data_IF_138620512493
#
_entry.id   IF_138620512493
#
_cell.length_a   1.000
_cell.length_b   1.000
_cell.length_c   1.000
_cell.angle_alpha   90.00
_cell.angle_beta   90.00
_cell.angle_gamma   90.00
#
_symmetry.space_group_name_H-M   'P 1'
#
loop_
_entity.id
_entity.type
_entity.pdbx_description
1 polymer ?
#
# COMPACT_ATOMS: atom_id res chain seq x y z
N UNK A 1 -15.58 -4.53 23.44
CA UNK A 1 -14.66 -4.88 22.27
C UNK A 1 -15.37 -3.67 20.98
N UNK A 2 -14.73 -2.86 21.22
CA UNK A 2 -14.88 -1.72 20.32
C UNK A 2 -14.11 -1.99 18.95
N UNK A 3 -15.09 -1.86 17.68
CA UNK A 3 -15.38 -2.08 16.20
C UNK A 3 -15.01 -0.65 16.22
N UNK A 4 -14.12 -0.53 15.29
CA UNK A 4 -13.49 0.86 14.49
C UNK A 4 -14.71 0.91 12.79
N UNK A 5 -15.25 1.86 12.56
CA UNK A 5 -15.74 2.01 11.26
C UNK A 5 -15.22 2.98 10.96
N UNK A 6 -15.28 2.97 9.29
CA UNK A 6 -14.10 4.03 8.11
C UNK A 6 -15.13 4.19 7.22
N UNK A 7 -15.20 5.63 7.19
CA UNK A 7 -16.33 5.28 6.14
C UNK A 7 -15.83 6.41 4.94
N UNK A 8 -15.76 5.99 3.63
CA UNK A 8 -15.26 6.62 2.79
C UNK A 8 -16.76 7.23 1.65
N UNK A 9 -16.44 8.00 0.54
CA UNK A 9 -17.50 8.08 -0.40
C UNK A 9 -18.18 7.28 -0.65
N UNK A 10 -17.53 6.28 -0.82
CA UNK A 10 -18.53 4.82 -1.81
C UNK A 10 -18.72 3.93 -1.02
N UNK A 11 -17.97 3.45 0.05
CA UNK A 11 -17.75 2.49 1.03
C UNK A 11 -17.42 2.57 2.38
N UNK A 12 -18.07 1.78 3.32
CA UNK A 12 -18.07 1.79 4.47
C UNK A 12 -17.61 0.24 4.94
N UNK A 13 -16.46 0.13 5.94
CA UNK A 13 -15.75 -0.31 6.44
C UNK A 13 -15.72 -1.13 7.78
N UNK A 14 -15.75 -1.84 8.30
CA UNK A 14 -15.34 -2.29 9.61
C UNK A 14 -14.30 -2.88 10.27
N UNK A 15 -13.71 -2.65 10.90
CA UNK A 15 -12.48 -3.23 11.55
C UNK A 15 -12.51 -3.93 12.63
N UNK A 16 -12.05 -5.38 12.74
CA UNK A 16 -12.04 -6.32 13.62
C UNK A 16 -10.70 -5.56 14.48
N UNK A 17 -10.89 -6.40 15.96
CA UNK A 17 -9.47 -6.44 16.61
C UNK A 17 -8.04 -7.19 16.36
N UNK A 18 -7.07 -6.36 16.28
CA UNK A 18 -5.83 -7.02 15.86
C UNK A 18 -5.11 -8.05 16.62
N UNK A 19 -4.92 -9.27 16.77
CA UNK A 19 -4.20 -10.11 17.80
C UNK A 19 -3.22 -9.72 18.39
N UNK A 20 -1.85 -8.91 17.68
CA UNK A 20 -1.38 -8.19 18.11
C UNK A 20 -1.02 -6.41 17.63
N UNK A 21 -1.66 -5.63 18.32
CA UNK A 21 -1.83 -4.16 17.72
C UNK A 21 -0.96 -3.47 18.20
N UNK A 22 -0.08 -4.07 19.33
CA UNK A 22 1.39 -3.46 19.38
C UNK A 22 2.62 -3.47 18.39
N UNK A 23 2.38 -4.87 17.61
CA UNK A 23 3.57 -5.79 16.97
C UNK A 23 2.95 -4.49 15.71
N UNK A 24 1.85 -4.76 15.21
CA UNK A 24 1.85 -4.06 13.59
C UNK A 24 2.01 -2.45 13.87
N UNK A 25 1.70 -1.92 15.15
CA UNK A 25 2.13 -0.18 14.90
C UNK A 25 3.67 -0.36 15.28
N UNK A 26 4.37 -1.05 16.34
CA UNK A 26 5.67 -0.66 16.45
C UNK A 26 6.01 -1.24 14.36
N UNK A 27 6.38 -1.80 14.06
CA UNK A 27 6.35 -2.07 12.56
C UNK A 27 6.51 -0.73 11.45
N UNK A 28 4.94 -0.13 11.42
CA UNK A 28 4.28 1.18 11.00
C UNK A 28 5.46 2.25 11.57
N UNK A 29 5.92 2.44 13.00
CA UNK A 29 6.82 3.03 13.31
C UNK A 29 7.90 3.40 13.23
N UNK A 30 8.22 2.16 12.66
CA UNK A 30 9.90 1.46 12.19
C UNK A 30 10.10 2.12 10.80
N UNK A 31 8.49 1.72 9.95
CA UNK A 31 8.70 2.51 8.43
C UNK A 31 8.85 3.47 8.19
N UNK A 32 7.90 4.01 9.03
CA UNK A 32 8.11 5.95 9.35
C UNK A 32 9.18 6.38 9.53
N UNK A 33 9.95 6.02 10.58
CA UNK A 33 11.34 6.35 10.78
C UNK A 33 12.55 5.74 10.03
N UNK A 34 12.36 4.72 9.04
CA UNK A 34 13.30 4.84 8.18
C UNK A 34 12.72 5.64 6.95
N UNK A 35 11.82 6.44 6.52
CA UNK A 35 11.20 7.45 5.41
C UNK A 35 11.73 8.27 5.70
N UNK A 36 12.02 8.72 6.60
CA UNK A 36 12.75 10.29 7.53
C UNK A 36 14.35 10.07 7.06
N UNK A 37 14.50 8.93 7.27
CA UNK A 37 16.12 8.94 6.56
C UNK A 37 16.59 8.69 5.41
N UNK A 38 15.87 7.86 4.59
CA UNK A 38 16.03 7.25 3.65
C UNK A 38 14.67 7.27 2.69
N UNK A 39 14.80 7.71 0.94
CA UNK A 39 13.26 7.28 0.31
C UNK A 39 13.21 6.04 0.58
N UNK A 40 11.69 5.71 0.71
CA UNK A 40 11.65 4.13 0.43
C UNK A 40 10.42 4.04 -0.66
N UNK A 41 10.95 3.22 -1.00
CA UNK A 41 9.61 2.75 -2.27
C UNK A 41 8.45 2.16 -1.86
N UNK A 42 7.67 2.92 -1.04
CA UNK A 42 6.35 3.38 -0.48
C UNK A 42 5.25 3.89 -1.71
N UNK A 43 4.32 3.48 -1.99
CA UNK A 43 3.99 4.66 -3.25
C UNK A 43 2.47 4.29 -2.74
N UNK A 44 1.43 5.04 -2.04
CA UNK A 44 0.13 4.75 -1.54
C UNK A 44 -0.93 4.14 -2.40
N UNK A 45 -1.17 4.28 -3.18
CA UNK A 45 -2.20 3.39 -4.64
C UNK A 45 -1.28 2.97 -5.02
N UNK A 46 -0.53 2.67 -5.64
CA UNK A 46 0.36 1.48 -6.20
C UNK A 46 0.41 0.29 -5.05
N UNK A 47 1.30 0.74 -4.05
CA UNK A 47 1.37 -0.40 -2.90
C UNK A 47 -0.57 -1.08 -2.20
N UNK A 48 -1.33 -0.01 -2.20
CA UNK A 48 -2.48 -0.78 -2.02
C UNK A 48 -3.21 -1.73 -2.56
N UNK A 49 -2.78 -1.47 -4.06
CA UNK A 49 -3.57 -2.10 -5.06
C UNK A 49 -2.58 -3.69 -5.45
N UNK A 50 -1.26 -3.57 -5.01
CA UNK A 50 -0.44 -4.38 -5.16
C UNK A 50 -0.87 -5.57 -3.87
N UNK A 51 -0.79 -5.10 -2.66
CA UNK A 51 -1.16 -5.72 -1.35
C UNK A 51 -2.69 -6.55 -1.43
N UNK A 52 -3.49 -5.85 -1.83
CA UNK A 52 -5.16 -6.47 -2.29
C UNK A 52 -4.98 -7.39 -3.32
N UNK A 53 -4.30 -6.84 -4.06
CA UNK A 53 -4.30 -8.52 -5.40
C UNK A 53 -3.11 -9.49 -5.02
N UNK A 54 -1.60 -8.96 -4.23
CA UNK A 54 -1.47 -10.04 -3.48
C UNK A 54 -2.30 -10.85 -2.47
N UNK A 55 -2.91 -10.30 -1.85
CA UNK A 55 -3.93 -10.88 -0.76
C UNK A 55 -4.74 -12.07 -1.35
N UNK A 56 -5.38 -11.32 -2.64
CA UNK A 56 -6.41 -12.52 -3.44
C UNK A 56 -5.87 -13.73 -3.77
N UNK A 57 -4.87 -13.58 -4.25
CA UNK A 57 -4.86 -14.92 -5.74
C UNK A 57 -2.90 -15.23 -5.11
N UNK A 58 -2.19 -14.03 -3.95
CA UNK A 58 -0.55 -14.92 -3.86
C UNK A 58 -0.08 -14.59 -4.93
N UNK A 59 -0.41 -13.97 -6.15
CA UNK A 59 0.32 -13.84 -7.16
C UNK A 59 1.09 -12.47 -7.65
N UNK A 60 2.75 -12.42 -7.24
CA UNK A 60 3.38 -11.71 -7.36
C UNK A 60 3.52 -10.64 -8.89
N UNK A 61 3.59 -11.84 -9.78
CA UNK A 61 3.25 -10.87 -11.01
C UNK A 61 1.92 -10.23 -11.26
N UNK A 62 0.68 -10.94 -10.57
CA UNK A 62 -0.29 -10.07 -11.13
C UNK A 62 -0.36 -8.96 -10.44
N UNK A 63 -0.15 -9.22 -9.23
CA UNK A 63 -0.21 -7.65 -8.27
C UNK A 63 0.93 -7.12 -9.14
N UNK A 64 2.32 -6.96 -9.14
CA UNK A 64 3.01 -5.97 -9.91
C UNK A 64 2.52 -5.44 -11.19
N UNK A 65 1.55 -6.51 -11.99
CA UNK A 65 1.09 -5.47 -13.07
C UNK A 65 0.04 -4.67 -13.02
N UNK A 66 -0.91 -5.25 -11.83
CA UNK A 66 -1.78 -3.73 -11.14
C UNK A 66 -1.20 -2.59 -10.42
N UNK A 67 -0.28 -3.32 -10.07
CA UNK A 67 0.19 -1.77 -9.15
C UNK A 67 1.20 -0.73 -10.07
N UNK A 68 1.82 -1.47 -11.54
CA UNK A 68 2.32 -0.57 -12.73
C UNK A 68 0.88 -0.14 -13.55
N UNK A 69 -0.48 -0.57 -13.36
CA UNK A 69 -1.41 -0.04 -13.77
C UNK A 69 -1.64 1.88 -13.21
N UNK A 70 -1.51 1.31 -12.22
CA UNK A 70 -1.90 2.65 -10.90
C UNK A 70 -0.71 3.95 -11.15
N UNK A 71 0.54 2.93 -11.27
CA UNK A 71 1.48 3.56 -11.09
C UNK A 71 2.40 4.88 -12.59
N UNK A 72 1.61 4.28 -13.63
CA UNK A 72 1.55 5.19 -14.82
C UNK A 72 0.33 5.46 -15.30
N UNK A 73 -0.79 4.94 -14.68
CA UNK A 73 -2.16 5.70 -15.29
C UNK A 73 -2.47 5.30 -16.52
N UNK A 74 -3.14 6.14 -16.81
CA UNK A 74 -3.51 6.14 -18.18
C UNK A 74 -3.76 7.11 -18.72
N UNK A 75 -4.57 7.37 -20.43
CA UNK A 75 -4.70 9.05 -20.93
C UNK A 75 -5.46 9.68 -20.44
N UNK A 76 -6.38 9.03 -19.21
CA UNK A 76 -7.52 9.56 -18.84
C UNK A 76 -7.45 10.19 -17.08
N UNK A 77 -5.96 9.26 -16.78
CA UNK A 77 -6.19 8.94 -15.15
C UNK A 77 -4.30 9.28 -14.61
N UNK A 78 -4.11 10.67 -14.14
CA UNK A 78 -2.48 10.41 -13.86
C UNK A 78 -2.35 9.14 -13.24
N UNK A 79 -0.81 9.02 -13.79
CA UNK A 79 -0.07 7.38 -12.86
C UNK A 79 0.00 8.30 -11.56
N UNK A 80 0.53 7.60 -10.57
CA UNK A 80 0.87 7.98 -8.93
C UNK A 80 2.56 8.49 -9.07
N UNK A 81 3.00 7.71 -10.60
CA UNK A 81 4.37 8.11 -10.51
C UNK A 81 5.13 9.36 -11.63
N UNK A 82 3.78 9.62 -12.01
CA UNK A 82 3.76 11.07 -12.53
C UNK A 82 3.84 12.74 -11.85
N UNK A 83 3.94 12.04 -10.22
CA UNK A 83 3.90 13.56 -9.43
C UNK A 83 5.52 13.49 -8.84
N UNK A 84 6.04 15.51 -8.96
CA UNK A 84 7.38 15.34 -9.39
C UNK A 84 8.29 15.40 -8.27
N UNK A 85 7.41 15.15 -7.04
CA UNK A 85 8.50 14.72 -5.79
C UNK A 85 8.92 13.38 -5.71
N UNK A 86 7.82 12.19 -6.91
CA UNK A 86 8.58 10.81 -6.50
C UNK A 86 9.35 10.79 -7.83
N UNK A 87 8.59 11.56 -8.87
CA UNK A 87 9.78 11.36 -10.45
C UNK A 87 11.00 11.96 -9.70
N UNK A 88 11.17 12.83 -8.75
CA UNK A 88 12.54 13.52 -8.80
C UNK A 88 13.72 12.47 -7.76
N UNK A 89 12.76 11.02 -7.37
CA UNK A 89 13.50 10.09 -5.87
C UNK A 89 13.86 9.08 -7.31
N UNK A 90 12.76 8.72 -7.78
CA UNK A 90 12.49 7.65 -8.63
C UNK A 90 12.52 7.38 -10.48
N UNK A 91 13.28 8.22 -11.04
CA UNK A 91 13.29 8.20 -12.06
C UNK A 91 13.96 7.43 -12.76
N UNK A 92 15.58 6.78 -12.14
CA UNK A 92 16.22 5.92 -12.38
C UNK A 92 16.32 4.73 -11.64
N UNK A 93 15.52 3.69 -12.83
CA UNK A 93 15.56 2.43 -12.85
C UNK A 93 14.33 2.24 -12.43
N UNK A 94 13.57 0.79 -11.96
CA UNK A 94 11.87 0.87 -11.83
C UNK A 94 11.89 0.90 -10.63
N UNK A 95 10.46 1.67 -10.10
CA UNK A 95 10.24 1.84 -8.84
C UNK A 95 9.39 0.73 -8.21
N UNK A 96 9.17 0.16 -8.49
CA UNK A 96 8.00 -1.40 -8.33
C UNK A 96 9.44 -2.35 -8.06
N UNK A 97 10.66 -1.95 -7.92
CA UNK A 97 11.03 -3.45 -8.15
C UNK A 97 11.17 -3.48 -6.04
N UNK A 98 11.93 -4.69 -5.79
CA UNK A 98 12.25 -5.26 -4.44
C UNK A 98 13.20 -3.82 -3.53
N UNK A 99 12.52 -3.34 -2.65
CA UNK A 99 11.80 -3.86 -1.67
C UNK A 99 10.34 -3.75 -1.48
N UNK A 100 9.58 -3.07 -2.65
CA UNK A 100 8.46 -2.63 -3.32
C UNK A 100 7.38 -3.29 -2.66
N UNK A 101 7.29 -4.59 -2.92
CA UNK A 101 6.02 -5.60 -2.56
C UNK A 101 6.17 -5.96 -1.08
N UNK A 102 7.52 -5.98 -0.35
CA UNK A 102 7.51 -6.20 0.79
C UNK A 102 7.27 -5.03 1.76
N UNK A 103 6.96 -3.83 1.38
CA UNK A 103 6.72 -3.19 2.19
C UNK A 103 5.19 -2.22 1.52
N UNK A 104 4.85 -2.75 0.92
CA UNK A 104 3.33 -2.58 0.21
C UNK A 104 2.30 -3.59 1.20
N UNK A 105 3.29 -4.90 1.28
CA UNK A 105 2.16 -5.90 2.07
C UNK A 105 2.67 -5.59 3.46
N UNK A 106 3.27 -5.18 4.32
CA UNK A 106 3.47 -4.83 5.28
C UNK A 106 3.03 -3.93 6.21
N UNK A 107 2.83 -3.00 5.30
CA UNK A 107 1.86 -1.72 5.63
C UNK A 107 0.42 -2.09 5.44
N UNK A 108 -0.29 -2.69 4.38
CA UNK A 108 -1.42 -2.84 4.03
C UNK A 108 -2.39 -4.00 3.93
N UNK A 109 -1.37 -5.27 4.79
CA UNK A 109 -2.22 -6.47 5.01
C UNK A 109 -3.21 -6.46 6.34
N UNK A 110 -2.24 -5.72 7.29
CA UNK A 110 -3.48 -5.61 8.37
C UNK A 110 -4.30 -5.07 8.04
N UNK A 111 -4.74 -3.97 7.54
CA UNK A 111 -5.44 -3.72 7.54
C UNK A 111 -6.45 -4.13 6.49
N UNK A 112 -6.20 -4.36 5.04
CA UNK A 112 -6.68 -5.51 4.15
C UNK A 112 -7.75 -6.60 4.70
N UNK A 113 -6.84 -7.24 5.92
CA UNK A 113 -6.79 -8.86 6.30
C UNK A 113 -8.08 -8.45 7.47
N UNK A 114 -8.59 -7.37 7.73
CA UNK A 114 -9.28 -7.09 9.45
C UNK A 114 -10.17 -6.57 8.69
N UNK A 115 -10.69 -5.95 7.57
CA UNK A 115 -11.63 -5.30 7.27
C UNK A 115 -12.77 -5.92 6.73
N UNK A 116 -14.18 -5.67 7.17
CA UNK A 116 -15.30 -6.37 6.62
C UNK A 116 -16.09 -4.73 5.98
N UNK A 117 -16.53 -5.18 4.79
CA UNK A 117 -17.64 -4.26 3.95
C UNK A 117 -18.98 -4.11 4.17
N UNK A 118 -19.30 -3.18 5.03
CA UNK A 118 -20.91 -2.59 5.02
C UNK A 118 -21.77 -2.05 4.44
#
# INVERSE_FOLDING_TARGET
MGTLAVVTLDQAWLYKALADPEGVLRSLLLRYRQGLMDVVRFFPESSFVYAERFGKKNDRDAALRAARFVWYGNEHTRGEGSDPYVDLCFRDGDPLRDPFGELAREVFEPLIEHRERI
#
